data_IF_143706170042
#
_entry.id   IF_143706170042
#
_cell.length_a   1.000
_cell.length_b   1.000
_cell.length_c   1.000
_cell.angle_alpha   90.00
_cell.angle_beta   90.00
_cell.angle_gamma   90.00
#
_symmetry.space_group_name_H-M   'P 1'
#
loop_
_entity.id
_entity.type
_entity.pdbx_description
1 polymer ?
#
# COMPACT_ATOMS: atom_id res chain seq x y z
N UNK A 1 -6.76 -3.27 12.29
CA UNK A 1 -7.15 -2.49 11.56
C UNK A 1 -6.68 -1.28 11.23
N UNK A 2 -6.45 -0.66 10.18
CA UNK A 2 -5.76 0.52 10.53
C UNK A 2 -4.28 1.17 10.37
N UNK A 3 -3.56 -0.13 10.55
CA UNK A 3 -2.03 0.00 10.67
C UNK A 3 -1.19 0.06 9.20
N UNK A 4 -0.34 0.61 9.41
CA UNK A 4 1.04 0.67 8.16
C UNK A 4 1.83 0.25 8.60
N UNK A 5 2.99 0.13 7.51
CA UNK A 5 4.17 -0.22 7.59
C UNK A 5 4.91 0.11 8.61
N UNK A 6 4.69 1.53 8.61
CA UNK A 6 5.46 2.32 9.91
C UNK A 6 5.02 2.41 10.58
N UNK A 7 3.52 2.17 11.27
CA UNK A 7 3.23 2.11 12.61
C UNK A 7 3.55 0.98 13.77
N UNK A 8 3.28 -0.09 12.41
CA UNK A 8 3.57 -1.57 13.01
C UNK A 8 5.15 -1.34 13.41
N UNK A 9 5.86 -1.28 12.73
CA UNK A 9 7.44 -0.97 13.20
C UNK A 9 7.74 0.09 14.33
N UNK A 10 7.08 1.12 14.53
CA UNK A 10 7.41 1.74 15.83
C UNK A 10 6.32 1.34 17.00
N UNK A 11 5.87 0.33 16.66
CA UNK A 11 5.42 -0.56 17.99
C UNK A 11 6.14 -1.48 18.17
N UNK A 12 6.92 -2.17 17.33
CA UNK A 12 7.53 -2.77 17.63
C UNK A 12 8.63 -2.37 17.88
N UNK A 13 9.23 -1.57 17.72
CA UNK A 13 10.74 -0.68 18.49
C UNK A 13 10.02 -0.34 20.33
N UNK A 14 8.73 0.09 19.66
CA UNK A 14 8.76 0.57 21.43
C UNK A 14 8.28 -0.60 22.31
N UNK A 15 7.87 -1.45 21.87
CA UNK A 15 7.23 -2.86 23.01
C UNK A 15 9.18 -3.89 23.47
N UNK A 16 9.83 -3.18 22.24
CA UNK A 16 11.58 -4.00 22.17
C UNK A 16 12.27 -3.06 23.89
N UNK A 17 11.53 -1.94 23.30
CA UNK A 17 12.47 -1.04 24.65
C UNK A 17 11.63 -1.14 25.78
N UNK A 18 10.20 -0.73 26.22
CA UNK A 18 9.73 -1.48 27.21
C UNK A 18 9.80 -3.23 27.85
N UNK A 19 10.82 -4.08 27.17
CA UNK A 19 10.36 -5.07 27.51
C UNK A 19 11.92 -5.03 28.07
N UNK A 20 13.06 -4.18 27.63
CA UNK A 20 14.29 -4.69 27.96
C UNK A 20 14.63 -4.45 29.05
N UNK A 21 14.55 -3.72 29.65
CA UNK A 21 14.65 -3.88 31.08
C UNK A 21 14.43 -4.78 32.05
N UNK A 22 13.21 -5.84 31.87
CA UNK A 22 12.72 -6.77 32.24
C UNK A 22 13.62 -8.34 31.73
N UNK A 23 14.19 -8.04 30.37
CA UNK A 23 15.21 -9.17 30.16
C UNK A 23 16.07 -9.18 30.77
N UNK A 24 16.64 -7.86 31.01
CA UNK A 24 17.89 -7.65 31.80
C UNK A 24 17.85 -8.30 33.31
N UNK A 25 16.88 -7.93 33.84
CA UNK A 25 15.90 -8.22 35.14
C UNK A 25 16.06 -9.60 35.02
N UNK A 26 15.58 -10.36 34.78
CA UNK A 26 15.41 -11.81 34.66
C UNK A 26 17.02 -12.47 34.18
N UNK A 27 17.83 -12.46 33.12
CA UNK A 27 18.77 -12.56 32.99
C UNK A 27 20.06 -12.60 34.12
N UNK A 28 20.10 -11.30 34.86
CA UNK A 28 20.56 -11.17 36.21
C UNK A 28 20.27 -12.25 37.53
N UNK A 29 19.03 -12.18 37.36
CA UNK A 29 18.05 -13.41 38.25
C UNK A 29 18.57 -14.97 37.78
N UNK A 30 18.67 -15.37 36.68
CA UNK A 30 19.22 -16.69 36.19
C UNK A 30 17.39 -16.92 36.02
N UNK A 31 16.57 -16.34 35.95
CA UNK A 31 15.16 -16.71 35.98
C UNK A 31 14.54 -16.78 34.27
N UNK A 32 15.52 -16.75 33.51
CA UNK A 32 15.20 -16.99 32.20
C UNK A 32 14.88 -18.29 31.87
N UNK A 33 13.17 -18.44 30.95
CA UNK A 33 12.59 -19.71 30.78
C UNK A 33 13.00 -19.75 29.18
N UNK A 34 13.71 -20.17 29.05
CA UNK A 34 13.97 -20.69 27.26
C UNK A 34 12.83 -21.71 26.84
N UNK A 35 12.06 -21.33 26.07
CA UNK A 35 10.80 -22.24 25.25
C UNK A 35 10.87 -22.51 24.03
N UNK A 36 11.39 -23.83 23.25
CA UNK A 36 11.27 -24.27 22.00
C UNK A 36 10.29 -23.63 21.45
N UNK A 37 10.51 -22.58 20.14
CA UNK A 37 9.86 -22.11 19.58
C UNK A 37 8.97 -23.32 18.21
N UNK A 38 7.24 -22.98 18.34
CA UNK A 38 6.46 -23.63 17.54
C UNK A 38 6.89 -23.28 16.23
N UNK A 39 7.76 -24.28 15.20
CA UNK A 39 7.52 -23.49 13.78
C UNK A 39 6.66 -24.47 12.52
N UNK A 40 5.65 -24.91 12.88
CA UNK A 40 4.53 -24.93 12.06
C UNK A 40 3.76 -24.04 11.78
N UNK A 41 3.81 -22.99 12.42
CA UNK A 41 3.00 -21.79 11.73
C UNK A 41 4.05 -21.08 11.15
N UNK A 42 5.14 -21.22 11.17
CA UNK A 42 6.28 -20.16 10.56
C UNK A 42 5.83 -20.00 9.06
N UNK A 43 5.98 -18.44 8.93
CA UNK A 43 6.11 -17.90 7.92
C UNK A 43 7.64 -17.05 7.22
N UNK A 44 8.09 -17.15 5.51
CA UNK A 44 9.00 -16.55 5.86
C UNK A 44 8.71 -15.76 4.28
N UNK A 45 9.70 -14.37 4.19
CA UNK A 45 9.05 -13.90 3.56
C UNK A 45 10.97 -12.95 3.19
N UNK A 46 11.77 -13.37 2.38
CA UNK A 46 12.65 -12.78 1.78
C UNK A 46 12.61 -11.51 1.66
N UNK A 47 14.29 -11.19 1.72
CA UNK A 47 14.49 -9.55 1.58
C UNK A 47 14.20 -8.89 0.33
N UNK A 48 14.38 -10.10 -0.49
CA UNK A 48 14.25 -9.25 -1.85
C UNK A 48 12.46 -9.89 -2.62
N UNK A 49 11.79 -10.63 -1.96
CA UNK A 49 10.33 -10.71 -2.29
C UNK A 49 9.64 -9.47 -2.18
N UNK A 50 9.21 -9.09 -3.78
CA UNK A 50 8.30 -8.13 -3.87
C UNK A 50 6.64 -8.00 -4.09
N UNK A 51 5.74 -7.80 -3.92
CA UNK A 51 4.64 -7.97 -3.99
C UNK A 51 4.30 -8.37 -5.48
N UNK A 52 3.14 -8.71 -6.19
CA UNK A 52 3.10 -9.45 -7.46
C UNK A 52 2.85 -8.22 -8.00
N UNK A 53 2.82 -8.15 -9.17
CA UNK A 53 2.72 -6.62 -9.90
C UNK A 53 3.84 -5.34 -9.94
N UNK A 54 4.79 -6.04 -9.35
CA UNK A 54 5.75 -4.93 -8.94
C UNK A 54 4.80 -3.37 -7.73
N UNK A 55 4.15 -4.32 -7.57
CA UNK A 55 3.04 -2.65 -6.65
C UNK A 55 2.53 -2.11 -7.86
N UNK A 56 1.93 -2.62 -8.92
CA UNK A 56 0.64 -2.03 -9.88
C UNK A 56 -0.07 -2.41 -9.44
N UNK A 57 -1.48 -1.48 -8.94
CA UNK A 57 -2.68 -1.74 -8.68
C UNK A 57 -3.16 -2.51 -9.66
N UNK A 58 -4.15 -3.55 -9.55
CA UNK A 58 -4.99 -4.44 -10.24
C UNK A 58 -6.04 -4.49 -9.49
N UNK A 59 -7.03 -3.57 -10.31
CA UNK A 59 -8.05 -3.23 -10.27
C UNK A 59 -9.33 -3.97 -10.08
N UNK A 60 -9.05 -5.23 -10.28
CA UNK A 60 -9.64 -6.29 -10.36
C UNK A 60 -9.43 -6.94 -8.87
N UNK A 61 -8.58 -6.71 -8.35
CA UNK A 61 -8.87 -7.01 -7.42
C UNK A 61 -9.61 -6.49 -5.89
N UNK A 62 -10.24 -6.95 -4.86
CA UNK A 62 -10.92 -6.78 -4.46
C UNK A 62 -10.73 -5.44 -3.04
N UNK A 63 -11.60 -4.54 -3.27
CA UNK A 63 -11.03 -3.18 -2.48
C UNK A 63 -10.35 -2.94 -1.48
N UNK A 64 -10.74 -4.01 -0.75
CA UNK A 64 -9.94 -4.04 0.68
C UNK A 64 -8.49 -4.66 0.59
N UNK A 65 -8.13 -5.19 -0.37
CA UNK A 65 -6.97 -5.79 -0.86
C UNK A 65 -6.09 -4.70 -1.29
N UNK A 66 -6.69 -4.25 -2.08
CA UNK A 66 -5.86 -2.64 -2.65
C UNK A 66 -5.46 -1.82 -1.67
N UNK A 67 -6.54 -1.40 -0.90
CA UNK A 67 -6.18 -0.91 0.44
C UNK A 67 -5.39 -1.22 1.06
N UNK A 68 -5.34 -2.54 1.74
CA UNK A 68 -4.28 -2.96 2.22
C UNK A 68 -3.04 -3.22 2.01
N UNK A 69 -3.03 -3.19 0.66
CA UNK A 69 -1.51 -3.18 -0.26
C UNK A 69 -0.69 -1.66 0.08
N UNK A 70 -1.92 -1.22 -0.26
CA UNK A 70 -1.18 0.75 -0.27
C UNK A 70 -0.86 0.75 1.34
N UNK A 71 -1.52 0.30 2.24
CA UNK A 71 -1.30 0.56 4.10
C UNK A 71 0.32 -0.31 4.27
N UNK A 72 -0.05 -1.45 3.87
CA UNK A 72 1.36 -2.11 4.05
C UNK A 72 3.00 -1.90 3.21
N UNK A 73 2.35 -1.03 2.53
CA UNK A 73 3.53 -0.37 1.83
C UNK A 73 3.94 0.87 2.02
N UNK A 74 3.39 1.80 3.41
CA UNK A 74 3.60 3.33 3.78
C UNK A 74 4.51 2.72 4.78
N UNK A 75 5.38 3.43 4.58
CA UNK A 75 6.89 3.59 4.83
C UNK A 75 7.13 4.93 5.44
N UNK A 76 6.22 5.77 5.82
CA UNK A 76 5.94 7.40 5.63
C UNK A 76 7.19 8.13 5.19
N UNK A 77 8.18 8.69 5.82
CA UNK A 77 9.05 9.61 5.49
C UNK A 77 10.37 8.63 5.20
N UNK A 78 10.09 7.35 5.75
CA UNK A 78 11.34 6.37 5.10
C UNK A 78 11.15 5.76 4.16
N UNK A 79 13.01 5.41 3.87
CA UNK A 79 12.93 5.23 1.84
C UNK A 79 12.21 3.38 2.35
N UNK A 80 11.37 3.36 1.56
CA UNK A 80 10.56 1.73 1.04
C UNK A 80 11.62 1.06 0.64
N UNK A 81 12.55 -0.04 1.75
CA UNK A 81 13.13 -1.59 1.01
C UNK A 81 12.04 -1.90 -0.45
N UNK A 82 11.07 -2.21 -0.22
CA UNK A 82 10.48 -2.70 -1.00
C UNK A 82 9.66 -2.60 -2.13
N UNK A 83 8.85 -1.72 -2.27
CA UNK A 83 8.32 -0.72 -3.79
C UNK A 83 6.87 -0.45 -3.51
N UNK A 84 6.62 1.18 -3.57
CA UNK A 84 5.72 2.13 -3.76
C UNK A 84 4.48 1.09 -4.59
N UNK A 85 3.53 1.28 -3.35
CA UNK A 85 1.96 1.00 -4.68
C UNK A 85 2.16 1.86 -6.14
N UNK A 86 1.26 1.59 -6.87
CA UNK A 86 1.37 2.67 -8.53
C UNK A 86 0.32 2.37 -8.51
N UNK A 87 -0.04 3.41 -9.95
CA UNK A 87 -1.25 3.32 -10.67
C UNK A 87 -0.77 3.61 -11.92
N UNK A 88 -0.85 3.20 -13.29
CA UNK A 88 -0.41 3.86 -14.95
C UNK A 88 -1.45 4.49 -14.87
N UNK A 89 -1.27 6.04 -15.40
CA UNK A 89 -1.93 7.10 -15.67
C UNK A 89 -1.44 7.89 -16.94
N UNK A 90 -2.30 7.91 -17.96
CA UNK A 90 -1.96 8.58 -19.37
C UNK A 90 -0.51 7.63 -19.45
N UNK A 91 -0.55 6.35 -19.61
CA UNK A 91 1.00 5.41 -19.82
C UNK A 91 2.21 6.05 -18.35
N UNK A 92 2.40 6.71 -17.99
CA UNK A 92 2.66 7.28 -16.61
C UNK A 92 2.68 6.31 -15.28
N UNK A 93 3.78 5.93 -15.25
CA UNK A 93 3.02 5.30 -13.40
C UNK A 93 3.71 6.51 -12.47
N UNK A 94 2.19 6.41 -11.62
CA UNK A 94 2.51 7.21 -10.35
C UNK A 94 2.38 6.47 -8.76
N UNK A 95 3.12 6.70 -8.31
CA UNK A 95 2.91 6.35 -6.61
C UNK A 95 2.08 6.73 -5.81
N UNK A 96 0.88 5.78 -5.27
CA UNK A 96 0.11 6.02 -4.80
C UNK A 96 0.41 6.05 -3.15
N UNK A 97 0.48 7.23 -2.70
CA UNK A 97 0.67 7.13 -0.95
C UNK A 97 0.00 6.97 -0.35
N UNK A 98 -1.26 6.98 -0.66
CA UNK A 98 -2.52 6.84 0.72
C UNK A 98 -3.80 6.83 -0.23
N UNK A 99 -4.97 5.79 0.43
CA UNK A 99 -6.06 5.35 -0.03
C UNK A 99 -7.16 4.71 1.29
N UNK A 100 -8.13 5.39 0.68
CA UNK A 100 -9.08 4.36 1.66
C UNK A 100 -10.47 3.87 0.75
N UNK A 101 -11.19 2.96 1.54
CA UNK A 101 -12.30 2.74 1.73
C UNK A 101 -13.30 3.90 0.81
N UNK A 102 -13.72 4.56 -0.20
CA UNK A 102 -14.98 5.26 -0.21
C UNK A 102 -16.44 4.53 -0.10
N UNK A 103 -16.74 3.15 -0.98
CA UNK A 103 -17.65 2.34 -0.93
C UNK A 103 -17.16 1.06 -1.00
N UNK A 104 -18.37 -0.07 -0.92
CA UNK A 104 -17.94 -1.51 -0.60
C UNK A 104 -18.54 -2.15 -2.08
N UNK A 105 -19.41 -1.15 -2.57
CA UNK A 105 -19.88 -1.82 -3.38
C UNK A 105 -19.43 -0.74 -4.93
N UNK A 106 -19.80 -1.06 -5.99
CA UNK A 106 -19.44 -0.68 -7.32
C UNK A 106 -20.08 -1.67 -8.61
N UNK A 107 -20.99 -0.58 -9.13
CA UNK A 107 -21.73 -1.08 -10.49
C UNK A 107 -20.59 -0.44 -11.68
N UNK A 108 -19.17 0.28 -11.47
CA UNK A 108 -18.71 0.67 -12.46
C UNK A 108 -17.76 0.05 -12.65
N UNK A 109 -16.92 0.29 -14.41
CA UNK A 109 -15.98 -0.70 -14.46
C UNK A 109 -14.68 -0.81 -13.94
N UNK A 110 -13.84 -1.83 -14.02
CA UNK A 110 -12.87 -1.65 -13.37
C UNK A 110 -11.81 -0.41 -13.97
N UNK A 111 -10.79 0.34 -12.56
CA UNK A 111 -10.33 0.98 -13.29
C UNK A 111 -11.14 2.80 -13.59
N UNK A 112 -12.68 2.16 -13.60
CA UNK A 112 -12.72 3.65 -14.07
C UNK A 112 -12.78 4.85 -12.95
N UNK A 113 -12.68 5.79 -13.53
CA UNK A 113 -12.60 7.16 -11.95
C UNK A 113 -14.46 7.34 -12.34
N UNK A 114 -14.51 7.13 -11.45
CA UNK A 114 -15.99 7.58 -10.72
C UNK A 114 -15.90 9.18 -10.25
N UNK A 115 -15.24 9.66 -9.52
CA UNK A 115 -15.01 10.70 -8.94
C UNK A 115 -13.79 11.17 -8.87
N UNK A 116 -13.95 12.76 -8.97
CA UNK A 116 -12.55 13.62 -8.39
C UNK A 116 -13.27 15.05 -8.13
N UNK A 117 -12.22 15.08 -7.06
CA UNK A 117 -12.20 16.42 -6.01
C UNK A 117 -11.14 16.84 -5.41
N UNK A 118 -11.35 17.88 -4.80
CA UNK A 118 -9.94 18.49 -4.25
C UNK A 118 -9.24 17.48 -3.40
N UNK A 119 -9.80 16.86 -2.37
CA UNK A 119 -9.15 15.63 -1.75
C UNK A 119 -9.56 14.83 -2.00
N UNK A 120 -9.64 13.92 -3.65
CA UNK A 120 -9.26 12.53 -3.64
C UNK A 120 -10.33 12.43 -5.14
N UNK A 121 -9.29 11.13 -5.72
CA UNK A 121 -9.77 10.57 -7.08
C UNK A 121 -10.14 9.13 -6.67
N UNK A 122 -11.55 8.57 -7.17
CA UNK A 122 -12.28 7.61 -6.87
C UNK A 122 -12.05 7.04 -8.11
N UNK A 123 -11.78 5.37 -8.25
CA UNK A 123 -11.59 4.49 -8.64
C UNK A 123 -12.40 3.46 -8.64
N UNK A 124 -13.18 2.59 -9.43
CA UNK A 124 -13.48 1.43 -9.29
C UNK A 124 -12.70 0.24 -9.50
N UNK A 125 -13.07 -0.27 -8.28
CA UNK A 125 -12.50 -1.63 -8.05
C UNK A 125 -13.29 -3.01 -7.69
N UNK A 126 -12.80 -4.19 -7.86
CA UNK A 126 -13.29 -5.25 -7.65
C UNK A 126 -14.66 -5.22 -6.23
N UNK A 127 -15.61 -5.21 -6.22
CA UNK A 127 -16.19 -5.27 -4.65
C UNK A 127 -16.25 -3.83 -4.07
N UNK A 128 -16.05 -2.50 -4.63
CA UNK A 128 -16.13 -1.17 -4.27
C UNK A 128 -15.41 -0.04 -4.95
N UNK A 129 -15.33 1.20 -4.19
CA UNK A 129 -14.74 2.22 -4.61
C UNK A 129 -13.55 2.98 -4.14
N UNK A 130 -12.14 2.73 -4.22
CA UNK A 130 -11.09 2.96 -3.81
C UNK A 130 -10.79 4.66 -3.60
N UNK A 131 -11.08 5.80 -2.83
CA UNK A 131 -10.46 6.86 -3.20
C UNK A 131 -9.23 7.01 -2.38
N UNK A 132 -8.46 7.62 -3.85
CA UNK A 132 -7.04 8.10 -3.80
C UNK A 132 -6.78 9.45 -3.32
N UNK A 133 -6.12 9.54 -2.07
CA UNK A 133 -5.88 10.66 -1.41
C UNK A 133 -4.51 11.85 -1.41
N UNK A 134 -3.84 10.88 -1.66
CA UNK A 134 -2.28 11.10 -1.99
C UNK A 134 -1.18 10.32 -2.83
N UNK A 135 -0.46 11.26 -3.81
CA UNK A 135 0.18 10.62 -5.07
C UNK A 135 1.05 11.37 -4.86
N UNK A 136 2.14 10.71 -5.67
CA UNK A 136 3.57 11.23 -6.34
C UNK A 136 3.85 10.85 -7.55
N UNK A 137 4.62 11.52 -8.43
CA UNK A 137 5.49 11.25 -9.33
C UNK A 137 6.60 10.52 -9.29
N UNK A 138 7.37 9.63 -9.47
CA UNK A 138 8.37 8.27 -9.43
C UNK A 138 9.30 9.40 -9.08
N UNK A 139 9.43 10.06 -9.98
CA UNK A 139 10.79 11.12 -10.01
C UNK A 139 10.92 11.75 -8.69
N UNK A 140 9.94 11.51 -7.07
CA UNK A 140 9.53 12.34 -5.95
C UNK A 140 8.54 13.37 -5.90
N UNK A 141 8.22 14.04 -7.13
CA UNK A 141 7.48 15.27 -7.10
C UNK A 141 5.76 14.89 -6.25
N UNK A 142 5.91 15.68 -5.53
CA UNK A 142 4.28 15.85 -5.04
C UNK A 142 3.32 16.69 -5.04
N UNK A 143 1.79 16.48 -5.31
CA UNK A 143 1.39 17.36 -5.61
C UNK A 143 -0.04 17.82 -4.56
N UNK A 144 -0.08 19.16 -4.69
CA UNK A 144 -0.36 19.72 -3.56
C UNK A 144 -1.66 19.48 -3.12
N UNK A 145 -2.76 19.09 -4.36
CA UNK A 145 -3.76 18.26 -3.78
C UNK A 145 -3.93 17.13 -5.38
N UNK A 146 -5.39 17.00 -5.19
CA UNK A 146 -5.30 16.12 -6.49
C UNK A 146 -6.09 16.61 -7.58
N UNK A 147 -6.55 18.00 -7.49
CA UNK A 147 -7.15 18.44 -8.70
C UNK A 147 -5.86 19.20 -9.48
N UNK A 148 -4.56 19.54 -8.69
CA UNK A 148 -3.69 19.49 -9.59
C UNK A 148 -2.89 18.63 -10.60
N UNK A 149 -3.30 17.01 -9.51
CA UNK A 149 -2.29 15.65 -10.45
C UNK A 149 -3.48 16.03 -10.99
N UNK A 150 -4.59 15.76 -11.51
CA UNK A 150 -6.05 15.22 -12.36
C UNK A 150 -5.57 16.41 -13.48
N UNK A 151 -5.57 17.47 -13.20
CA UNK A 151 -5.37 19.16 -14.52
C UNK A 151 -4.19 18.50 -15.09
N UNK A 152 -2.84 17.92 -14.42
CA UNK A 152 -1.45 17.73 -14.45
C UNK A 152 -1.70 16.56 -15.87
N UNK A 153 -2.66 15.56 -15.14
CA UNK A 153 -2.36 14.24 -16.07
C UNK A 153 -4.38 14.11 -17.01
N UNK A 154 -4.86 15.37 -17.08
CA UNK A 154 -6.02 15.31 -17.93
C UNK A 154 -7.21 14.26 -17.56
N UNK A 155 -7.01 13.82 -16.23
CA UNK A 155 -8.17 13.03 -15.98
C UNK A 155 -9.58 13.45 -16.07
N UNK A 156 -10.28 12.80 -15.96
CA UNK A 156 -11.70 13.36 -16.23
C UNK A 156 -12.43 12.05 -15.74
N UNK A 157 -13.68 11.99 -14.94
CA UNK A 157 -14.94 11.22 -14.72
C UNK A 157 -15.44 10.34 -15.66
N UNK A 158 -15.52 8.95 -15.78
CA UNK A 158 -15.80 8.10 -17.22
C UNK A 158 -14.40 7.72 -17.44
N UNK A 159 -13.22 8.32 -17.62
CA UNK A 159 -11.82 7.38 -17.99
C UNK A 159 -11.26 6.16 -17.38
N UNK A 160 -10.77 5.37 -18.18
CA UNK A 160 -10.27 4.28 -17.79
C UNK A 160 -8.83 4.12 -17.18
N UNK A 161 -8.52 3.91 -15.85
CA UNK A 161 -7.05 3.61 -15.69
C UNK A 161 -6.50 2.24 -16.36
N UNK A 162 -5.63 2.07 -17.10
CA UNK A 162 -4.95 0.76 -17.39
C UNK A 162 -4.46 0.08 -16.15
N UNK A 163 -5.12 -1.12 -16.07
CA UNK A 163 -4.40 -2.28 -15.21
C UNK A 163 -3.35 -3.16 -15.72
N UNK A 164 -2.93 -3.74 -15.52
CA UNK A 164 -1.57 -4.24 -15.96
C UNK A 164 -2.25 -5.03 -17.33
N UNK A 165 -1.95 -4.80 -18.75
CA UNK A 165 -2.07 -4.89 -19.89
C UNK A 165 -1.80 -6.68 -19.92
N UNK A 166 -2.46 -7.91 -20.01
CA UNK A 166 -2.10 -9.20 -20.31
C UNK A 166 -1.12 -9.89 -21.34
N UNK A 167 -0.78 -8.36 -21.83
CA UNK A 167 0.41 -8.47 -23.10
C UNK A 167 1.72 -8.61 -22.93
N UNK A 168 2.08 -7.51 -21.62
CA UNK A 168 3.42 -7.68 -21.08
C UNK A 168 3.77 -8.45 -20.85
N UNK A 169 3.43 -9.47 -19.82
CA UNK A 169 3.59 -10.56 -18.68
C UNK A 169 4.13 -11.89 -19.49
N UNK A 170 3.92 -12.03 -20.92
CA UNK A 170 4.78 -13.28 -21.78
C UNK A 170 6.34 -13.25 -22.39
N UNK A 171 6.84 -11.96 -22.07
CA UNK A 171 7.98 -11.43 -22.75
C UNK A 171 9.14 -11.70 -21.53
N UNK A 172 9.19 -12.51 -20.56
CA UNK A 172 10.95 -12.02 -19.46
C UNK A 172 10.63 -14.18 -19.37
#
# INVERSE_FOLDING_TARGET
PGETALSINAKCYQSAIDTFATLVADLNSDSVKALPQDLSGRSYYGLTKRPDGAGLIDWSQPVESIERMVRALDHGAYANPLISPKMVVGGTPIAVLEAKIYARESSYALGEIVGLSQDGLRVACSGGILEITRVAGLSGHRYSCMEQFADAYQLKVGAMEGGPDDTDLRSS
#
